data_IF_194462237197
#
_entry.id   IF_194462237197
#
_cell.length_a   1.000
_cell.length_b   1.000
_cell.length_c   1.000
_cell.angle_alpha   90.00
_cell.angle_beta   90.00
_cell.angle_gamma   90.00
#
_symmetry.space_group_name_H-M   'P 1'
#
loop_
_entity.id
_entity.type
_entity.pdbx_description
1 polymer ?
#
# COMPACT_ATOMS: atom_id res chain seq x y z
N UNK A 1 -2.55 4.12 -24.19
CA UNK A 1 -0.70 3.53 -23.76
C UNK A 1 -0.27 4.99 -23.46
N UNK A 2 -0.87 6.03 -24.05
CA UNK A 2 0.42 6.99 -23.49
C UNK A 2 -0.16 7.49 -22.16
N UNK A 3 -1.62 8.01 -21.87
CA UNK A 3 -1.94 7.94 -20.77
C UNK A 3 -1.22 7.37 -19.53
N UNK A 4 -0.94 5.71 -19.93
CA UNK A 4 -0.70 4.64 -18.62
C UNK A 4 0.58 4.99 -18.22
N UNK A 5 1.71 5.68 -19.49
CA UNK A 5 2.59 5.80 -19.18
C UNK A 5 2.87 7.62 -18.25
N UNK A 6 2.12 8.34 -18.18
CA UNK A 6 1.63 9.27 -17.86
C UNK A 6 1.64 9.41 -15.96
N UNK A 7 0.51 8.58 -16.14
CA UNK A 7 0.28 8.18 -14.56
C UNK A 7 1.41 6.97 -14.06
N UNK A 8 1.74 6.26 -14.61
CA UNK A 8 3.01 5.78 -14.21
C UNK A 8 4.30 6.77 -13.79
N UNK A 9 4.81 7.49 -14.54
CA UNK A 9 5.84 8.85 -14.35
C UNK A 9 4.98 9.61 -13.50
N UNK A 10 3.65 9.70 -13.32
CA UNK A 10 3.14 10.98 -11.84
C UNK A 10 2.91 9.79 -10.56
N UNK A 11 3.05 8.70 -10.59
CA UNK A 11 3.24 7.64 -9.61
C UNK A 11 5.10 7.87 -9.07
N UNK A 12 5.34 7.50 -9.90
CA UNK A 12 7.40 7.20 -10.16
C UNK A 12 7.65 8.98 -9.77
N UNK A 13 7.53 10.40 -9.85
CA UNK A 13 7.80 11.43 -9.35
C UNK A 13 7.05 11.39 -7.55
N UNK A 14 5.65 10.78 -7.63
CA UNK A 14 5.19 11.35 -6.47
C UNK A 14 6.16 10.42 -5.28
N UNK A 15 6.18 9.17 -5.15
CA UNK A 15 7.39 8.31 -4.53
C UNK A 15 8.73 9.06 -3.86
N UNK A 16 9.03 9.67 -5.18
CA UNK A 16 10.58 9.93 -5.01
C UNK A 16 10.22 11.19 -4.26
N UNK A 17 9.30 11.98 -4.20
CA UNK A 17 9.33 13.17 -3.59
C UNK A 17 8.74 12.66 -1.77
N UNK A 18 8.09 11.62 -1.77
CA UNK A 18 7.88 11.06 -0.88
C UNK A 18 9.05 10.42 0.22
N UNK A 19 9.90 9.88 -0.41
CA UNK A 19 11.38 9.25 -0.21
C UNK A 19 12.09 10.62 0.55
N UNK A 20 12.15 12.07 -0.24
CA UNK A 20 12.85 12.94 0.00
C UNK A 20 12.44 13.46 1.04
N UNK A 21 10.89 13.61 1.15
CA UNK A 21 9.91 14.25 2.78
C UNK A 21 10.71 13.34 3.90
N UNK A 22 10.53 11.93 3.60
CA UNK A 22 10.79 11.71 4.81
C UNK A 22 12.14 11.81 5.53
N UNK A 23 13.38 12.13 4.53
CA UNK A 23 14.64 12.56 4.52
C UNK A 23 14.55 13.57 4.93
N UNK A 24 14.06 14.74 4.74
CA UNK A 24 13.63 16.12 5.40
C UNK A 24 13.53 16.17 6.59
N UNK A 25 12.34 15.15 7.24
CA UNK A 25 11.66 15.10 8.27
C UNK A 25 13.15 14.64 9.25
N UNK A 26 13.36 13.22 8.70
CA UNK A 26 14.45 13.02 9.92
C UNK A 26 16.16 13.54 9.57
N UNK A 27 16.04 14.62 8.96
CA UNK A 27 17.38 15.60 9.06
C UNK A 27 16.71 17.06 9.69
N UNK A 28 15.39 17.42 10.10
CA UNK A 28 14.76 18.19 10.33
C UNK A 28 14.94 17.86 12.36
N UNK A 29 14.06 16.91 11.89
CA UNK A 29 14.47 16.14 13.82
C UNK A 29 15.57 15.78 14.20
N UNK A 30 16.91 15.28 13.72
CA UNK A 30 17.96 15.54 14.12
C UNK A 30 19.04 16.46 15.17
N UNK A 31 18.79 18.23 13.94
CA UNK A 31 19.19 19.24 13.55
C UNK A 31 18.07 19.54 15.07
N UNK A 32 17.02 18.95 15.40
CA UNK A 32 16.39 20.05 16.94
C UNK A 32 16.49 19.42 17.83
N UNK A 33 17.24 18.29 17.30
CA UNK A 33 17.42 16.98 18.94
C UNK A 33 16.14 16.54 19.66
N UNK A 34 14.94 16.36 18.73
CA UNK A 34 13.46 16.38 19.08
C UNK A 34 12.73 15.52 18.06
N UNK A 35 12.58 13.70 18.45
CA UNK A 35 11.37 13.33 17.76
C UNK A 35 9.59 13.91 17.69
N UNK A 36 9.41 14.22 16.48
CA UNK A 36 7.86 14.81 16.57
C UNK A 36 6.94 13.79 15.98
N UNK A 37 7.51 13.01 15.60
CA UNK A 37 6.95 11.81 14.64
C UNK A 37 6.58 12.23 13.06
N UNK A 38 5.60 11.55 12.75
CA UNK A 38 5.12 11.67 11.45
C UNK A 38 3.86 10.70 10.79
N UNK A 39 2.79 11.02 10.31
CA UNK A 39 1.48 10.78 9.93
C UNK A 39 1.72 10.45 8.59
N UNK A 40 1.26 8.73 8.07
CA UNK A 40 0.84 8.61 6.79
C UNK A 40 -0.36 8.72 5.65
N UNK A 41 -0.98 9.81 6.60
CA UNK A 41 -2.21 10.41 5.80
C UNK A 41 -1.72 11.34 4.62
N UNK A 42 -0.55 11.84 4.79
CA UNK A 42 0.00 12.46 3.51
C UNK A 42 -0.15 12.43 2.19
N UNK A 43 0.54 10.46 2.29
CA UNK A 43 1.16 10.28 1.21
C UNK A 43 -1.08 9.65 0.71
N UNK A 44 -1.92 9.07 1.10
CA UNK A 44 -3.25 9.10 1.37
C UNK A 44 -3.83 10.22 -0.34
N UNK A 45 -3.15 11.37 0.55
CA UNK A 45 -3.40 12.79 -0.25
C UNK A 45 -2.80 12.50 -1.46
N UNK A 46 -1.87 12.27 -1.67
CA UNK A 46 -1.01 12.44 -2.71
C UNK A 46 -0.73 11.29 -3.76
N UNK A 47 -1.66 10.60 -3.53
CA UNK A 47 -2.15 9.50 -4.45
C UNK A 47 -3.85 9.62 -4.71
N UNK A 48 -4.47 10.59 -4.91
CA UNK A 48 -5.91 11.07 -5.14
C UNK A 48 -6.10 11.42 -6.59
N UNK A 49 -6.77 10.49 -7.11
CA UNK A 49 -7.85 9.59 -6.55
C UNK A 49 -7.15 8.38 -6.66
N UNK A 50 -7.14 7.63 -5.47
CA UNK A 50 -6.22 6.23 -5.77
C UNK A 50 -6.81 5.46 -6.49
N UNK A 51 -7.93 5.11 -7.47
CA UNK A 51 -8.78 4.07 -7.81
C UNK A 51 -7.79 4.34 -9.11
N UNK A 52 -8.15 5.42 -9.67
CA UNK A 52 -6.94 5.91 -11.16
C UNK A 52 -5.57 5.56 -10.97
N UNK A 53 -5.02 5.89 -9.53
CA UNK A 53 -3.12 5.37 -9.64
C UNK A 53 -3.21 4.07 -9.24
N UNK A 54 -3.63 3.91 -7.97
CA UNK A 54 -2.89 2.49 -7.49
C UNK A 54 -4.32 1.38 -7.37
N UNK A 55 -4.90 1.76 -7.94
CA UNK A 55 -6.03 0.33 -7.51
C UNK A 55 -5.67 -0.95 -8.39
N UNK A 56 -5.84 -1.47 -7.57
CA UNK A 56 -4.90 -2.99 -8.06
C UNK A 56 -6.77 -4.32 -8.41
N UNK A 57 -7.67 -3.94 -7.92
CA UNK A 57 -8.76 -4.66 -8.27
C UNK A 57 -9.58 -4.91 -6.93
N UNK A 58 -10.62 -5.83 -7.32
CA UNK A 58 -11.34 -6.28 -6.31
C UNK A 58 -11.15 -7.60 -5.90
N UNK A 59 -11.73 -8.23 -4.53
CA UNK A 59 -12.09 -9.20 -3.68
C UNK A 59 -13.12 -10.16 -4.80
N UNK A 60 -12.72 -11.57 -4.95
CA UNK A 60 -13.34 -12.11 -5.63
C UNK A 60 -15.04 -12.01 -5.16
N UNK A 61 -15.49 -11.80 -4.23
CA UNK A 61 -16.54 -11.39 -3.48
C UNK A 61 -17.61 -10.68 -4.02
N UNK A 62 -16.39 -9.15 -3.98
CA UNK A 62 -17.37 -7.90 -4.39
C UNK A 62 -17.25 -7.99 -6.32
N UNK A 63 -16.41 -8.78 -6.77
CA UNK A 63 -16.60 -9.17 -7.79
C UNK A 63 -17.64 -10.16 -8.52
N UNK A 64 -18.01 -11.01 -7.95
CA UNK A 64 -19.26 -11.65 -7.92
C UNK A 64 -20.13 -11.17 -7.80
N UNK A 65 -20.43 -10.13 -6.85
CA UNK A 65 -21.97 -9.60 -6.65
C UNK A 65 -21.33 -7.76 -7.37
N UNK A 66 -21.00 -7.60 -8.29
CA UNK A 66 -20.91 -6.70 -8.89
C UNK A 66 -22.58 -6.26 -9.63
N UNK A 67 -23.18 -7.17 -10.03
CA UNK A 67 -24.23 -7.43 -10.68
C UNK A 67 -25.46 -6.87 -9.68
N UNK A 68 -25.61 -7.76 -8.23
CA UNK A 68 -26.74 -7.63 -7.23
C UNK A 68 -26.31 -6.30 -6.32
N UNK A 69 -24.83 -5.75 -6.53
CA UNK A 69 -24.75 -4.91 -5.53
C UNK A 69 -25.42 -4.88 -3.90
N UNK A 70 -25.12 -5.99 -3.59
CA UNK A 70 -25.90 -6.47 -1.99
C UNK A 70 -24.97 -6.19 -1.29
N UNK A 71 -23.67 -6.41 -1.40
CA UNK A 71 -22.27 -6.31 -0.51
C UNK A 71 -21.99 -4.98 -0.71
N UNK A 72 -22.10 -4.78 0.60
CA UNK A 72 -21.20 -3.75 1.07
C UNK A 72 -19.65 -3.69 1.17
N UNK A 73 -19.19 -2.45 -0.05
CA UNK A 73 -17.99 -2.80 -0.21
C UNK A 73 -17.14 -1.70 0.59
N UNK A 74 -15.54 -2.13 1.11
CA UNK A 74 -14.90 -1.06 1.72
C UNK A 74 -13.37 -1.23 0.68
N UNK A 75 -12.99 0.22 0.75
CA UNK A 75 -11.72 0.19 -0.08
C UNK A 75 -10.66 0.10 1.10
N UNK A 76 -9.53 -0.84 0.79
CA UNK A 76 -8.60 -1.18 1.41
C UNK A 76 -7.39 -0.92 0.72
N UNK A 77 -6.24 -0.12 1.22
CA UNK A 77 -4.66 -0.72 0.84
C UNK A 77 -5.01 -1.75 1.25
N UNK A 78 -3.87 -2.51 0.12
CA UNK A 78 -2.90 -3.89 -0.01
C UNK A 78 -1.98 -3.83 0.87
N UNK A 79 -0.97 -2.77 1.10
CA UNK A 79 -0.43 -2.63 2.52
C UNK A 79 -0.42 -1.36 2.97
N UNK A 80 -0.79 -1.53 4.45
CA UNK A 80 -0.97 -0.79 5.46
C UNK A 80 -0.49 0.37 5.47
N UNK A 81 -0.78 2.07 4.89
CA UNK A 81 0.04 2.74 4.53
C UNK A 81 0.85 3.45 5.72
N UNK A 82 0.08 3.16 7.19
CA UNK A 82 1.00 3.46 8.55
C UNK A 82 2.30 2.28 8.46
N UNK A 83 2.05 1.33 8.23
CA UNK A 83 3.44 -0.20 8.34
C UNK A 83 3.97 0.12 7.34
N UNK A 84 3.81 0.43 5.69
CA UNK A 84 4.64 1.30 5.07
C UNK A 84 5.52 2.17 5.23
N UNK A 85 5.28 3.21 5.82
CA UNK A 85 6.10 4.39 6.08
C UNK A 85 6.81 3.89 7.16
N UNK A 86 6.36 2.76 8.33
CA UNK A 86 7.15 2.81 9.44
C UNK A 86 8.52 2.32 8.82
N UNK A 87 8.13 1.16 7.77
CA UNK A 87 9.20 0.23 6.94
C UNK A 87 10.12 0.95 6.25
N UNK A 88 9.25 1.93 5.38
CA UNK A 88 10.74 2.82 4.53
C UNK A 88 11.25 3.94 5.88
N UNK A 89 10.55 4.22 7.04
CA UNK A 89 11.77 5.13 7.85
C UNK A 89 12.93 4.38 8.45
N UNK A 90 12.91 3.18 8.63
CA UNK A 90 13.54 2.25 9.24
C UNK A 90 14.85 1.81 8.01
N UNK A 91 14.30 2.14 6.76
CA UNK A 91 15.30 1.78 5.69
C UNK A 91 16.06 2.85 5.40
N UNK A 92 15.52 3.87 5.64
CA UNK A 92 16.38 5.00 5.37
C UNK A 92 17.26 5.22 6.33
N UNK A 93 16.93 5.14 7.83
CA UNK A 93 17.87 5.07 9.08
C UNK A 93 18.78 4.36 8.46
N UNK A 94 19.12 3.13 8.03
CA UNK A 94 20.07 2.45 7.89
C UNK A 94 21.21 2.56 6.61
N UNK A 95 20.85 3.56 5.58
CA UNK A 95 21.58 4.09 4.49
C UNK A 95 22.01 3.27 3.87
N UNK A 96 21.19 1.67 3.54
CA UNK A 96 22.12 0.70 2.46
C UNK A 96 21.44 1.30 1.32
N UNK A 97 20.34 2.00 1.29
CA UNK A 97 19.57 1.56 -0.06
C UNK A 97 19.88 2.92 -1.01
N UNK A 98 19.70 3.02 -1.95
CA UNK A 98 19.92 4.24 -2.86
C UNK A 98 17.89 4.96 -2.85
N UNK A 99 17.92 6.66 -2.67
CA UNK A 99 16.70 7.02 -3.01
C UNK A 99 15.88 6.20 -4.08
N UNK A 100 16.65 6.20 -5.29
CA UNK A 100 16.14 5.03 -6.20
C UNK A 100 15.25 3.82 -6.00
N UNK A 101 16.04 3.36 -5.22
CA UNK A 101 15.71 2.12 -5.01
C UNK A 101 14.56 1.71 -3.75
N UNK A 102 14.52 2.97 -2.73
CA UNK A 102 13.63 3.21 -1.74
C UNK A 102 11.65 3.65 -2.58
N UNK A 103 12.68 4.53 -3.75
CA UNK A 103 11.37 5.04 -4.18
C UNK A 103 10.61 3.35 -5.05
N UNK A 104 11.37 2.91 -5.58
CA UNK A 104 10.89 1.85 -6.37
C UNK A 104 10.27 0.21 -5.49
N UNK A 105 10.80 0.44 -4.22
CA UNK A 105 10.26 0.00 -2.67
C UNK A 105 8.94 0.15 -2.36
N UNK A 106 8.89 1.24 -2.48
CA UNK A 106 7.62 2.30 -2.16
C UNK A 106 6.23 1.92 -3.36
N UNK A 107 7.02 2.21 -4.41
CA UNK A 107 6.07 2.21 -5.67
C UNK A 107 5.65 0.53 -5.91
N UNK A 108 6.33 -0.33 -5.29
CA UNK A 108 5.52 -1.97 -5.33
C UNK A 108 4.67 -2.30 -4.35
N UNK A 109 4.89 -1.51 -3.19
CA UNK A 109 4.09 -1.80 -2.29
C UNK A 109 2.56 -1.11 -1.97
N UNK A 110 2.63 -0.27 -3.28
CA UNK A 110 1.63 0.79 -2.98
C UNK A 110 0.18 -0.11 -3.97
N UNK A 111 -0.97 0.38 -3.33
CA UNK A 111 -1.93 -0.21 -3.96
C UNK A 111 -3.38 -0.47 -2.97
N UNK A 112 -4.64 -0.30 -3.94
CA UNK A 112 -5.79 -0.30 -3.18
C UNK A 112 -6.42 -1.19 -3.54
N UNK A 113 -7.43 -2.10 -2.68
CA UNK A 113 -8.42 -3.01 -3.32
C UNK A 113 -9.83 -2.53 -3.20
N UNK A 114 -10.73 -2.98 -3.36
CA UNK A 114 -12.23 -3.24 -2.64
C UNK A 114 -12.72 -4.72 -2.55
N UNK A 115 -12.50 -4.64 -1.15
CA UNK A 115 -13.33 -5.89 -0.41
C UNK A 115 -14.98 -5.66 0.28
N UNK A 116 -15.16 -6.69 0.46
CA UNK A 116 -16.69 -6.61 1.58
C UNK A 116 -16.39 -6.61 2.71
N UNK A 117 -17.07 -6.09 3.69
CA UNK A 117 -17.02 -5.56 5.21
C UNK A 117 -16.52 -6.85 5.91
N UNK A 118 -17.42 -8.12 5.16
CA UNK A 118 -16.73 -9.33 5.87
C UNK A 118 -15.29 -8.96 5.84
N UNK A 119 -14.62 -8.97 4.93
CA UNK A 119 -13.23 -9.83 4.81
C UNK A 119 -12.23 -8.82 5.37
N UNK A 120 -12.62 -7.02 5.44
CA UNK A 120 -12.58 -6.14 6.22
C UNK A 120 -12.70 -6.49 7.66
N UNK A 121 -13.11 -7.37 8.25
CA UNK A 121 -13.07 -7.70 9.49
C UNK A 121 -11.96 -8.74 9.66
N UNK A 122 -11.80 -9.83 9.00
CA UNK A 122 -10.89 -10.87 8.81
C UNK A 122 -9.57 -9.63 9.06
N UNK A 123 -9.50 -9.33 8.73
CA UNK A 123 -7.97 -8.11 8.53
C UNK A 123 -7.72 -7.53 9.87
N UNK A 124 -9.36 -7.40 10.96
CA UNK A 124 -9.18 -6.50 11.86
C UNK A 124 -8.78 -7.18 13.10
N UNK A 125 -8.22 -6.45 13.77
CA UNK A 125 -7.21 -6.57 15.02
C UNK A 125 -7.58 -7.99 15.81
N UNK A 126 -9.00 -7.96 15.96
CA UNK A 126 -9.83 -8.93 16.86
C UNK A 126 -9.48 -10.56 15.67
N UNK A 127 -9.10 -10.34 15.05
CA UNK A 127 -9.44 -11.84 14.30
C UNK A 127 -7.74 -12.29 13.56
N UNK A 128 -7.07 -11.16 12.57
CA UNK A 128 -5.79 -11.89 12.51
C UNK A 128 -4.66 -10.24 12.93
N UNK A 129 -5.05 -9.26 13.21
CA UNK A 129 -4.36 -7.99 13.41
C UNK A 129 -3.35 -7.35 12.03
N UNK A 130 -4.08 -7.97 11.05
CA UNK A 130 -3.28 -7.70 9.56
C UNK A 130 -3.67 -6.34 9.64
N UNK A 131 -5.05 -5.35 10.28
CA UNK A 131 -5.56 -4.55 9.60
C UNK A 131 -4.36 -3.00 9.67
N UNK A 132 -3.49 -3.37 10.40
CA UNK A 132 -2.81 -2.28 10.52
C UNK A 132 -0.75 -2.50 10.67
N UNK A 133 -0.84 -4.39 10.21
CA UNK A 133 0.24 -4.93 9.88
C UNK A 133 0.41 -5.93 8.55
N UNK A 134 1.62 -6.61 8.64
CA UNK A 134 2.01 -7.98 7.23
C UNK A 134 2.24 -8.74 8.39
N UNK A 135 1.72 -9.93 7.46
CA UNK A 135 1.92 -11.28 8.29
C UNK A 135 3.39 -11.20 8.70
N UNK A 136 3.47 -12.61 9.84
CA UNK A 136 4.87 -12.25 10.57
C UNK A 136 6.19 -12.51 9.46
N UNK A 137 7.03 -12.41 9.89
CA UNK A 137 8.15 -12.49 8.74
C UNK A 137 8.20 -11.74 7.80
N UNK A 138 7.09 -10.86 7.35
CA UNK A 138 7.04 -10.39 5.94
C UNK A 138 8.22 -9.13 5.86
N UNK A 139 8.39 -9.33 4.73
CA UNK A 139 10.16 -8.38 4.46
C UNK A 139 9.45 -7.54 3.39
N UNK A 140 9.99 -6.42 3.57
CA UNK A 140 9.37 -5.04 2.33
C UNK A 140 9.89 -5.03 1.22
N UNK A 141 11.14 -5.88 1.02
CA UNK A 141 11.95 -5.65 0.27
C UNK A 141 11.82 -6.38 -0.45
N UNK A 142 11.41 -8.25 -0.17
CA UNK A 142 11.40 -9.30 -0.91
C UNK A 142 10.13 -9.93 -1.22
N UNK A 143 9.42 -9.14 -0.54
CA UNK A 143 7.78 -10.17 -0.38
C UNK A 143 6.86 -9.68 -1.06
N UNK A 144 5.69 -10.42 -1.19
CA UNK A 144 4.90 -10.30 -2.17
C UNK A 144 3.81 -9.19 -1.46
N UNK A 145 3.18 -7.91 -1.62
CA UNK A 145 1.99 -6.99 -1.04
C UNK A 145 1.15 -8.13 -0.93
N UNK A 146 0.41 -8.91 -1.60
CA UNK A 146 -0.39 -9.70 -2.03
C UNK A 146 -0.64 -9.92 -0.64
N UNK A 147 0.27 -10.87 0.02
CA UNK A 147 0.78 -11.97 1.47
C UNK A 147 -0.46 -11.54 2.37
N UNK A 148 -0.94 -10.50 2.37
CA UNK A 148 -1.74 -9.85 3.87
C UNK A 148 -3.39 -10.09 3.30
N UNK A 149 -3.36 -10.16 2.23
CA UNK A 149 -4.96 -10.35 1.62
C UNK A 149 -5.04 -11.97 1.58
N UNK A 150 -4.25 -12.70 0.94
CA UNK A 150 -3.74 -14.45 1.00
C UNK A 150 -4.15 -14.71 2.15
N UNK A 151 -3.15 -14.48 3.52
CA UNK A 151 -3.32 -14.89 4.77
C UNK A 151 -4.71 -14.65 5.64
N UNK A 152 -5.42 -14.21 5.07
CA UNK A 152 -7.09 -14.11 5.13
C UNK A 152 -8.03 -14.95 4.52
N UNK A 153 -7.60 -15.38 3.43
CA UNK A 153 -8.11 -16.27 2.39
C UNK A 153 -8.71 -14.82 1.38
N UNK A 154 -8.60 -14.03 1.46
CA UNK A 154 -8.86 -12.67 0.39
C UNK A 154 -8.22 -13.15 -1.39
N UNK A 155 -9.15 -13.63 -2.37
CA UNK A 155 -8.55 -13.75 -3.63
C UNK A 155 -8.75 -12.55 -4.72
N UNK A 156 -7.91 -11.82 -4.76
CA UNK A 156 -8.04 -10.25 -5.47
C UNK A 156 -8.49 -10.65 -6.60
N UNK A 157 -9.26 -10.54 -7.70
CA UNK A 157 -9.29 -10.44 -9.07
C UNK A 157 -8.99 -8.78 -9.76
N UNK A 158 -8.69 -8.66 -11.30
CA UNK A 158 -8.85 -7.48 -11.65
C UNK A 158 -9.85 -7.70 -12.35
N UNK A 159 -10.01 -6.66 -12.93
CA UNK A 159 -10.97 -5.99 -14.17
C UNK A 159 -11.52 -6.65 -14.66
N UNK A 160 -11.60 -7.61 -15.44
CA UNK A 160 -11.96 -8.52 -16.29
C UNK A 160 -12.15 -10.21 -15.02
N UNK A 161 -11.71 -9.65 -14.10
CA UNK A 161 -12.42 -11.25 -13.42
C UNK A 161 -10.71 -12.23 -13.03
N UNK A 162 -9.79 -11.74 -13.80
CA UNK A 162 -8.72 -12.93 -14.07
C UNK A 162 -7.84 -12.62 -12.27
N UNK A 163 -7.73 -13.80 -11.33
CA UNK A 163 -7.31 -13.76 -10.11
C UNK A 163 -5.99 -13.37 -10.53
N UNK A 164 -5.42 -12.35 -9.86
CA UNK A 164 -3.66 -11.20 -9.36
C UNK A 164 -3.45 -12.46 -8.29
N UNK A 165 -2.10 -13.27 -9.05
CA UNK A 165 -1.49 -14.24 -7.94
C UNK A 165 -0.15 -13.58 -7.36
N UNK A 166 0.40 -11.95 -7.96
CA UNK A 166 1.03 -11.51 -6.92
C UNK A 166 1.10 -9.99 -7.87
N UNK A 167 1.60 -9.49 -6.78
CA UNK A 167 2.49 -7.52 -7.33
C UNK A 167 3.58 -7.40 -7.41
N UNK A 168 4.64 -8.02 -7.58
CA UNK A 168 6.20 -8.07 -7.55
C UNK A 168 6.16 -7.69 -8.91
#
# INVERSE_FOLDING_TARGET
MIEKIYIEQHIQNTCDLIIQHIKNVLIFQKNINKSLGWHSRFMENLFHPEDALIFKGYSKTIFDDKESGIIKTQKEHIVPMTYLLNELWLLIEKKELSDKELSAILKRNLGVAYISDNEAKKLDTKFSGLKTKMPDHWNIISDDPLDRLKAVGIILVNEDGQEVNTLK
#
